data_IF_135715206612
#
_entry.id   IF_135715206612
#
_cell.length_a   1.000
_cell.length_b   1.000
_cell.length_c   1.000
_cell.angle_alpha   90.00
_cell.angle_beta   90.00
_cell.angle_gamma   90.00
#
_symmetry.space_group_name_H-M   'P 1'
#
loop_
_entity.id
_entity.type
_entity.pdbx_description
1 polymer ?
#
# COMPACT_ATOMS: atom_id res chain seq x y z
N UNK A 1 -30.55 -12.61 -1.43
CA UNK A 1 -31.30 -11.61 -1.15
C UNK A 1 -30.77 -10.31 -1.79
N UNK A 2 -31.32 -10.23 -2.93
CA UNK A 2 -30.76 -8.67 -3.66
C UNK A 2 -31.51 -7.61 -2.93
N UNK A 3 -30.76 -6.53 -2.97
CA UNK A 3 -31.29 -5.23 -2.27
C UNK A 3 -31.69 -4.60 -3.83
N UNK A 4 -33.38 -4.05 -3.84
CA UNK A 4 -33.84 -3.47 -5.01
C UNK A 4 -33.08 -2.48 -4.64
N UNK A 5 -32.37 -1.65 -5.98
CA UNK A 5 -31.55 -0.75 -6.05
C UNK A 5 -31.60 -0.31 -7.86
N UNK A 6 -31.39 1.18 -7.82
CA UNK A 6 -31.15 2.38 -8.89
C UNK A 6 -29.94 2.97 -8.61
N UNK A 7 -28.89 2.64 -9.48
CA UNK A 7 -27.59 3.68 -9.90
C UNK A 7 -27.39 4.06 -11.10
N UNK A 8 -27.16 5.60 -9.83
CA UNK A 8 -26.90 7.10 -10.83
C UNK A 8 -25.34 6.96 -10.74
N UNK A 9 -24.75 6.44 -12.72
CA UNK A 9 -23.23 6.15 -12.37
C UNK A 9 -22.53 8.10 -12.35
N UNK A 10 -23.27 8.89 -13.26
CA UNK A 10 -22.81 10.26 -13.19
C UNK A 10 -22.14 10.73 -11.78
N UNK A 11 -23.41 10.48 -10.71
CA UNK A 11 -23.64 11.09 -9.41
C UNK A 11 -22.56 10.05 -8.40
N UNK A 12 -22.24 8.88 -8.92
CA UNK A 12 -21.58 8.26 -8.12
C UNK A 12 -22.51 8.23 -6.76
N UNK A 13 -24.00 7.61 -7.27
CA UNK A 13 -24.91 7.65 -5.54
C UNK A 13 -25.90 6.20 -6.31
N UNK A 14 -25.87 5.22 -5.04
CA UNK A 14 -26.87 4.02 -5.35
C UNK A 14 -28.07 4.91 -4.47
N UNK A 15 -29.07 4.10 -4.93
CA UNK A 15 -30.37 4.98 -4.10
C UNK A 15 -30.85 2.99 -3.87
N UNK A 16 -31.92 3.47 -2.87
CA UNK A 16 -31.87 1.78 -2.02
C UNK A 16 -33.50 1.91 -2.17
N UNK A 17 -34.26 1.17 -2.40
CA UNK A 17 -35.49 0.70 -2.45
C UNK A 17 -36.23 1.27 -1.33
N UNK A 18 -36.03 0.87 -0.15
CA UNK A 18 -36.04 1.30 1.32
C UNK A 18 -35.96 3.27 1.35
N UNK A 19 -35.22 3.78 0.31
CA UNK A 19 -35.17 5.26 0.36
C UNK A 19 -33.88 5.62 0.49
N UNK A 20 -33.04 4.80 1.02
CA UNK A 20 -31.67 5.05 1.94
C UNK A 20 -30.70 5.62 0.19
N UNK A 21 -29.68 5.99 0.26
CA UNK A 21 -28.68 6.75 -0.49
C UNK A 21 -27.41 5.96 0.02
N UNK A 22 -26.44 5.33 -1.10
CA UNK A 22 -25.12 5.45 -0.66
C UNK A 22 -24.27 6.18 -1.65
N UNK A 23 -23.37 7.33 -1.10
CA UNK A 23 -22.52 7.80 -1.96
C UNK A 23 -21.67 7.28 -1.71
N UNK A 24 -20.52 7.14 -3.18
CA UNK A 24 -19.82 6.08 -3.53
C UNK A 24 -18.69 7.55 -4.02
N UNK A 25 -17.15 7.11 -3.63
CA UNK A 25 -16.55 8.84 -3.61
C UNK A 25 -15.03 8.34 -2.92
N UNK A 26 -14.19 9.12 -3.81
CA UNK A 26 -12.68 9.14 -3.70
C UNK A 26 -12.17 9.79 -2.68
N UNK A 27 -11.26 9.24 -1.83
CA UNK A 27 -10.28 9.86 -1.08
C UNK A 27 -9.30 10.62 -1.14
N UNK A 28 -8.90 10.45 -2.72
CA UNK A 28 -7.72 10.93 -3.48
C UNK A 28 -8.06 12.40 -3.26
N UNK A 29 -9.30 13.13 -3.58
CA UNK A 29 -9.17 14.57 -2.76
C UNK A 29 -10.42 14.41 -1.89
N UNK A 30 -10.23 14.73 -0.68
CA UNK A 30 -11.00 14.52 0.85
C UNK A 30 -12.18 15.23 0.43
N UNK A 31 -12.17 16.69 0.00
CA UNK A 31 -13.10 17.51 -0.20
C UNK A 31 -13.91 17.50 -0.78
N UNK A 32 -14.16 16.35 -1.90
CA UNK A 32 -15.31 15.62 -2.80
C UNK A 32 -16.18 15.08 -1.39
N UNK A 33 -15.90 14.69 -0.13
CA UNK A 33 -16.92 14.34 0.40
C UNK A 33 -17.96 15.44 1.26
N UNK A 34 -17.11 16.70 1.14
CA UNK A 34 -18.28 17.73 1.40
C UNK A 34 -19.56 17.92 1.25
N UNK A 35 -20.21 18.71 2.19
CA UNK A 35 -21.57 19.03 1.57
C UNK A 35 -22.47 17.28 2.26
N UNK A 36 -21.55 16.10 2.22
CA UNK A 36 -22.18 14.80 2.55
C UNK A 36 -22.52 14.84 4.22
N UNK A 37 -23.78 14.53 4.11
CA UNK A 37 -24.05 13.99 5.83
C UNK A 37 -24.46 12.42 5.69
N UNK A 38 -24.24 11.57 6.01
CA UNK A 38 -24.04 10.14 5.88
C UNK A 38 -24.44 9.67 7.68
N UNK A 39 -25.28 8.45 7.80
CA UNK A 39 -25.49 7.82 9.06
C UNK A 39 -23.99 6.81 9.50
N UNK A 40 -23.70 6.36 8.43
CA UNK A 40 -22.43 5.86 8.40
C UNK A 40 -21.37 6.29 7.52
N UNK A 41 -19.83 5.21 7.10
CA UNK A 41 -19.42 5.46 6.25
C UNK A 41 -18.47 4.27 6.13
N UNK A 42 -18.14 4.00 4.65
CA UNK A 42 -17.06 2.26 4.86
C UNK A 42 -16.00 2.89 4.18
N UNK A 43 -14.59 3.32 4.50
CA UNK A 43 -13.49 3.43 3.70
C UNK A 43 -13.15 2.23 3.52
N UNK A 44 -12.60 1.65 2.43
CA UNK A 44 -11.59 0.63 1.51
C UNK A 44 -10.26 0.87 1.66
N UNK A 45 -9.57 -0.11 2.00
CA UNK A 45 -8.26 0.30 2.10
C UNK A 45 -7.49 1.26 2.84
N UNK A 46 -8.25 1.87 4.12
CA UNK A 46 -8.29 2.96 4.81
C UNK A 46 -6.64 3.41 5.19
N UNK A 47 -5.72 2.48 5.76
CA UNK A 47 -4.44 2.49 5.41
C UNK A 47 -4.03 3.06 4.78
N UNK A 48 -4.40 3.06 3.34
CA UNK A 48 -3.70 4.13 2.28
C UNK A 48 -4.18 5.12 2.32
N UNK A 49 -5.09 6.06 2.72
CA UNK A 49 -5.75 7.34 2.72
C UNK A 49 -4.49 7.99 3.22
N UNK A 50 -4.74 9.77 3.38
CA UNK A 50 -4.15 10.59 4.11
C UNK A 50 -5.39 10.91 5.11
N UNK A 51 -4.66 11.05 5.96
CA UNK A 51 -5.03 11.89 7.27
C UNK A 51 -6.68 12.56 7.46
N UNK A 52 -6.14 13.45 6.26
CA UNK A 52 -6.98 14.42 5.82
C UNK A 52 -8.17 13.73 5.53
N UNK A 53 -8.90 12.67 4.96
CA UNK A 53 -9.34 11.42 4.35
C UNK A 53 -10.40 11.47 6.19
N UNK A 54 -9.61 11.07 6.94
CA UNK A 54 -10.20 10.64 8.29
C UNK A 54 -11.08 12.01 9.16
N UNK A 55 -10.68 12.83 9.14
CA UNK A 55 -11.17 13.89 9.53
C UNK A 55 -11.74 14.59 9.08
N UNK A 56 -12.03 14.60 7.35
CA UNK A 56 -13.34 14.79 6.84
C UNK A 56 -14.06 13.88 7.11
N UNK A 57 -14.10 12.59 6.87
CA UNK A 57 -15.43 11.30 7.18
C UNK A 57 -15.92 11.34 8.41
N UNK A 58 -15.15 11.95 9.65
CA UNK A 58 -15.74 12.04 10.81
C UNK A 58 -16.64 13.11 11.14
N UNK A 59 -16.14 13.86 10.43
CA UNK A 59 -17.01 15.21 10.29
C UNK A 59 -18.79 15.11 9.46
N UNK A 60 -18.25 13.91 8.31
CA UNK A 60 -19.66 14.12 7.84
C UNK A 60 -20.37 12.64 8.61
N UNK A 61 -20.01 12.13 9.23
CA UNK A 61 -21.31 11.75 10.00
C UNK A 61 -21.93 12.06 11.50
N UNK A 62 -20.47 13.00 12.22
CA UNK A 62 -20.56 13.42 13.26
C UNK A 62 -21.86 14.05 13.85
N UNK A 63 -22.99 14.92 12.78
CA UNK A 63 -23.98 15.09 13.08
C UNK A 63 -25.10 13.98 13.44
N UNK A 64 -24.61 13.06 12.79
CA UNK A 64 -25.75 11.79 13.09
C UNK A 64 -25.19 11.00 14.45
N UNK A 65 -24.28 11.44 15.05
CA UNK A 65 -23.38 10.41 15.84
C UNK A 65 -23.46 8.92 15.05
N UNK A 66 -22.83 9.05 13.51
CA UNK A 66 -22.60 7.64 12.80
C UNK A 66 -21.35 6.87 13.23
N UNK A 67 -21.55 5.92 12.41
CA UNK A 67 -20.31 5.19 12.19
C UNK A 67 -19.30 5.27 11.18
N UNK A 68 -18.20 4.62 11.70
CA UNK A 68 -17.31 4.70 10.44
C UNK A 68 -16.53 3.31 10.22
N UNK A 69 -16.80 2.53 9.46
CA UNK A 69 -15.85 1.30 9.46
C UNK A 69 -14.88 1.50 8.38
N UNK A 70 -14.00 0.67 8.48
CA UNK A 70 -12.34 0.55 8.06
C UNK A 70 -12.11 -0.48 7.49
N UNK A 71 -11.78 -1.25 6.73
CA UNK A 71 -11.24 -2.10 6.07
C UNK A 71 -10.04 -2.12 5.37
N UNK A 72 -8.69 -2.78 5.74
CA UNK A 72 -7.82 -2.40 5.18
C UNK A 72 -6.41 -3.40 5.31
N UNK A 73 -5.05 -3.55 4.68
CA UNK A 73 -4.29 -4.31 5.40
C UNK A 73 -3.08 -3.46 6.16
N UNK A 74 -2.71 -3.74 7.50
CA UNK A 74 -1.88 -2.95 8.43
C UNK A 74 -0.33 -2.13 7.82
N UNK A 75 -0.81 -1.43 6.23
CA UNK A 75 0.49 -1.18 5.55
C UNK A 75 1.93 -0.31 6.30
N UNK A 76 1.24 0.28 7.31
CA UNK A 76 2.22 1.12 8.19
C UNK A 76 2.16 1.19 9.23
N UNK A 77 2.66 2.03 10.14
CA UNK A 77 2.43 2.49 11.29
C UNK A 77 1.88 3.77 11.33
N UNK A 78 1.24 4.08 10.49
CA UNK A 78 0.45 5.38 9.86
C UNK A 78 -0.57 5.83 11.55
N UNK A 79 -1.22 7.13 10.42
CA UNK A 79 -2.52 7.62 11.36
C UNK A 79 -3.39 6.62 11.90
N UNK A 80 -3.94 5.36 10.65
CA UNK A 80 -4.90 4.45 11.37
C UNK A 80 -4.32 3.85 12.76
N UNK A 81 -3.21 3.55 12.44
CA UNK A 81 -2.38 2.84 13.56
C UNK A 81 -2.32 3.93 14.94
N UNK A 82 -2.26 5.16 14.66
CA UNK A 82 -1.56 6.12 15.54
C UNK A 82 -2.97 6.37 16.44
N UNK A 83 -4.00 7.07 15.09
CA UNK A 83 -5.15 7.03 16.19
C UNK A 83 -6.58 6.49 16.14
N UNK A 84 -6.74 4.84 15.78
CA UNK A 84 -7.40 4.05 15.72
C UNK A 84 -6.95 3.21 16.58
N UNK A 85 -5.88 2.49 16.64
CA UNK A 85 -5.65 1.19 16.75
C UNK A 85 -4.86 1.53 18.21
N UNK A 86 -4.19 2.11 18.09
CA UNK A 86 -3.23 2.50 19.30
C UNK A 86 -4.00 2.46 20.44
N UNK A 87 -4.82 3.83 20.48
CA UNK A 87 -6.32 4.20 21.06
C UNK A 87 -6.64 2.98 21.71
N UNK A 88 -7.78 2.12 20.94
CA UNK A 88 -7.87 0.71 20.82
C UNK A 88 -7.16 0.06 22.05
N UNK A 89 -5.56 -0.42 21.58
CA UNK A 89 -5.24 -1.03 22.57
C UNK A 89 -4.81 -0.72 23.84
N UNK A 90 -5.08 0.91 24.42
CA UNK A 90 -4.79 1.40 25.25
C UNK A 90 -6.50 1.58 26.10
N UNK A 91 -7.42 1.13 25.10
CA UNK A 91 -8.81 0.95 26.10
C UNK A 91 -10.10 1.98 25.79
N UNK A 92 -9.49 2.90 24.80
CA UNK A 92 -10.72 3.69 24.24
C UNK A 92 -11.92 2.58 23.68
N UNK A 93 -12.98 2.99 24.18
CA UNK A 93 -14.60 2.54 23.54
C UNK A 93 -15.29 2.82 22.85
N UNK A 94 -14.38 4.33 21.89
CA UNK A 94 -14.81 4.61 20.94
C UNK A 94 -14.15 3.80 19.56
N UNK A 95 -13.37 2.80 19.53
CA UNK A 95 -12.86 2.23 18.95
C UNK A 95 -12.93 0.86 18.84
N UNK A 96 -13.13 0.04 17.92
CA UNK A 96 -13.23 -1.57 18.05
C UNK A 96 -12.17 -2.07 16.95
N UNK A 97 -10.86 -2.88 17.15
CA UNK A 97 -10.12 -3.54 16.20
C UNK A 97 -10.36 -4.90 15.99
N UNK A 98 -10.74 -5.38 14.81
CA UNK A 98 -10.24 -7.06 14.93
C UNK A 98 -9.62 -7.12 13.57
N UNK A 99 -8.56 -7.87 13.88
CA UNK A 99 -7.46 -8.42 12.89
C UNK A 99 -7.81 -9.78 12.35
N UNK A 100 -7.71 -10.18 11.45
CA UNK A 100 -7.93 -11.28 10.52
C UNK A 100 -6.55 -12.20 10.03
N UNK A 101 -6.84 -13.37 10.08
CA UNK A 101 -5.45 -14.51 9.06
C UNK A 101 -5.82 -14.72 8.04
N UNK A 102 -5.29 -14.58 6.98
CA UNK A 102 -5.71 -15.68 5.60
C UNK A 102 -6.32 -16.79 6.15
N UNK A 103 -5.59 -17.99 7.26
CA UNK A 103 -5.86 -18.67 7.63
C UNK A 103 -6.96 -19.30 8.21
N UNK A 104 -7.71 -17.77 8.54
CA UNK A 104 -9.01 -18.14 9.23
C UNK A 104 -10.43 -18.00 8.48
N UNK A 105 -9.69 -17.90 7.20
CA UNK A 105 -11.19 -18.28 5.69
C UNK A 105 -11.14 -19.52 5.43
N UNK A 106 -11.67 -20.32 6.38
CA UNK A 106 -11.99 -21.94 5.12
C UNK A 106 -11.75 -21.97 4.07
N UNK A 107 -12.16 -21.04 3.09
CA UNK A 107 -11.87 -20.83 1.80
C UNK A 107 -10.12 -20.28 0.87
N UNK A 108 -9.66 -20.14 2.04
CA UNK A 108 -8.52 -19.76 1.82
C UNK A 108 -7.17 -20.70 1.23
N UNK A 109 -7.08 -21.21 -0.16
CA UNK A 109 -5.70 -21.96 -0.38
C UNK A 109 -4.70 -22.08 0.68
N UNK A 110 -4.37 -23.24 1.25
CA UNK A 110 -3.82 -23.52 1.97
C UNK A 110 -1.91 -23.48 1.32
N UNK A 111 -2.06 -23.97 0.26
CA UNK A 111 -1.01 -23.91 -0.78
C UNK A 111 -0.47 -22.93 -0.91
N UNK A 112 -1.31 -21.86 -1.56
CA UNK A 112 -1.26 -19.99 -1.87
C UNK A 112 -0.60 -19.42 -0.58
N UNK A 113 -1.11 -20.22 0.51
CA UNK A 113 -0.71 -19.82 2.46
C UNK A 113 1.14 -19.73 2.38
N UNK A 114 1.01 -21.40 1.67
CA UNK A 114 2.46 -22.10 1.78
C UNK A 114 3.33 -21.19 1.10
N UNK A 115 2.98 -20.85 -0.47
CA UNK A 115 4.09 -20.49 -1.60
C UNK A 115 4.48 -18.71 -0.88
N UNK A 116 3.20 -18.32 -0.64
CA UNK A 116 3.21 -16.99 -0.02
C UNK A 116 4.48 -16.76 1.13
N UNK A 117 4.34 -17.89 2.12
CA UNK A 117 5.18 -17.82 3.29
C UNK A 117 6.61 -18.33 2.79
N UNK A 118 6.76 -19.24 1.93
CA UNK A 118 7.82 -19.17 1.00
C UNK A 118 9.06 -18.55 0.70
N UNK A 119 8.13 -17.55 0.25
CA UNK A 119 8.23 -16.45 -1.42
C UNK A 119 8.16 -14.85 -0.76
N UNK A 120 7.61 -14.55 0.10
CA UNK A 120 8.01 -13.04 0.60
C UNK A 120 8.59 -12.98 1.90
N UNK A 121 9.41 -11.82 2.10
CA UNK A 121 9.69 -11.50 3.07
C UNK A 121 9.09 -11.04 4.50
N UNK A 122 9.78 -11.78 5.87
CA UNK A 122 8.65 -12.23 6.90
C UNK A 122 7.95 -11.18 6.98
N UNK A 123 8.31 -9.94 6.95
CA UNK A 123 7.36 -8.44 6.88
C UNK A 123 6.51 -8.41 6.60
N UNK A 124 6.37 -7.98 4.90
CA UNK A 124 5.60 -8.16 4.18
C UNK A 124 4.42 -9.49 4.65
N UNK A 125 4.49 -11.10 4.41
CA UNK A 125 4.39 -11.54 4.57
C UNK A 125 3.21 -11.73 5.73
N UNK A 126 3.65 -11.14 7.40
CA UNK A 126 3.19 -10.96 8.23
C UNK A 126 2.04 -9.86 8.45
N UNK A 127 2.02 -8.77 7.42
CA UNK A 127 1.32 -7.66 7.36
C UNK A 127 0.38 -8.54 6.19
N UNK A 128 0.51 -9.12 4.81
CA UNK A 128 -0.66 -9.25 3.91
C UNK A 128 -1.28 -10.19 4.97
N UNK A 129 -0.64 -11.03 4.76
CA UNK A 129 -1.27 -13.08 5.34
C UNK A 129 -1.56 -12.94 7.07
N UNK A 130 -0.82 -12.27 7.74
CA UNK A 130 -1.83 -12.11 9.23
C UNK A 130 -2.39 -10.66 9.86
N UNK A 131 -2.12 -10.05 8.86
CA UNK A 131 -2.74 -9.10 9.25
C UNK A 131 -2.08 -8.02 10.67
N UNK A 132 -1.01 -8.29 10.62
CA UNK A 132 0.09 -8.11 11.86
C UNK A 132 0.51 -6.23 11.37
N UNK A 133 0.34 -5.42 12.59
CA UNK A 133 0.79 -4.30 12.65
C UNK A 133 2.47 -4.38 12.70
N UNK A 134 3.02 -3.86 11.58
CA UNK A 134 4.92 -4.10 12.32
C UNK A 134 5.20 -2.95 12.26
N UNK A 135 6.41 -2.32 12.84
CA UNK A 135 7.27 -1.05 12.36
C UNK A 135 8.47 -2.51 11.34
N UNK A 136 8.74 -1.65 10.07
CA UNK A 136 9.57 -1.92 9.17
C UNK A 136 10.83 -1.85 9.90
N UNK A 137 11.57 -3.03 10.67
CA UNK A 137 13.05 -2.82 11.69
C UNK A 137 13.89 -3.37 10.07
N UNK A 138 14.85 -2.74 10.06
CA UNK A 138 15.93 -3.04 9.24
C UNK A 138 15.93 -2.14 8.13
N UNK A 139 17.00 -3.01 7.28
CA UNK A 139 17.83 -2.13 5.76
C UNK A 139 16.32 -2.26 4.99
N UNK A 140 16.19 -1.34 3.80
CA UNK A 140 15.18 -1.20 2.92
C UNK A 140 15.59 -2.72 2.10
N UNK A 141 16.43 -2.99 1.92
CA UNK A 141 17.11 -4.51 0.87
C UNK A 141 18.10 -5.11 2.40
N UNK A 142 17.35 -5.95 2.76
CA UNK A 142 17.80 -6.86 3.64
C UNK A 142 18.54 -8.37 3.46
N UNK A 143 18.37 -8.35 1.92
CA UNK A 143 18.96 -9.52 1.54
C UNK A 143 20.26 -9.07 0.43
N UNK A 144 20.94 -7.28 0.41
CA UNK A 144 21.74 -6.93 -0.05
C UNK A 144 22.92 -7.29 0.56
N UNK A 145 24.17 -7.82 0.79
CA UNK A 145 25.27 -8.69 1.26
C UNK A 145 26.55 -8.04 0.90
N UNK A 146 27.38 -7.87 1.20
CA UNK A 146 29.15 -7.50 0.88
C UNK A 146 28.80 -8.00 -0.79
N UNK A 147 28.86 -9.58 0.19
CA UNK A 147 28.72 -10.94 -1.08
C UNK A 147 28.30 -10.10 -3.05
N UNK A 148 27.55 -9.37 -3.02
CA UNK A 148 27.15 -9.08 -4.20
C UNK A 148 27.43 -7.23 -4.29
N UNK A 149 28.72 -6.73 -3.57
CA UNK A 149 29.78 -5.57 -4.27
C UNK A 149 31.03 -6.19 -4.67
N UNK A 150 30.93 -5.69 -6.15
CA UNK A 150 32.47 -6.10 -6.91
C UNK A 150 33.27 -5.46 -6.80
N UNK A 151 34.92 -5.60 -6.68
CA UNK A 151 35.99 -4.24 -6.84
C UNK A 151 35.48 -3.35 -8.07
N UNK A 152 35.27 -2.33 -8.13
CA UNK A 152 35.48 -1.56 -9.23
C UNK A 152 36.35 -1.79 -9.92
N UNK A 153 35.95 -1.58 -10.96
CA UNK A 153 36.75 -2.16 -12.46
C UNK A 153 35.86 -1.22 -13.80
N UNK A 154 36.78 -1.01 -14.69
CA UNK A 154 36.80 -0.28 -15.72
C UNK A 154 35.72 -1.03 -16.49
N UNK A 155 34.55 -0.03 -17.11
CA UNK A 155 33.67 -0.67 -17.68
C UNK A 155 34.73 -0.98 -19.32
N UNK A 156 34.29 -2.16 -19.97
CA UNK A 156 34.65 -2.34 -21.39
C UNK A 156 34.15 -1.61 -22.31
N UNK A 157 34.49 -0.88 -22.68
CA UNK A 157 33.96 0.57 -23.97
C UNK A 157 34.03 -0.76 -25.33
N UNK A 158 34.65 -1.82 -25.72
CA UNK A 158 34.19 -2.77 -26.70
C UNK A 158 34.29 -4.22 -26.05
N UNK A 159 33.52 -5.11 -26.16
CA UNK A 159 33.77 -6.53 -25.45
C UNK A 159 33.78 -7.27 -27.13
N UNK A 160 34.84 -8.67 -26.79
CA UNK A 160 34.91 -9.61 -27.78
C UNK A 160 34.09 -10.84 -27.67
N UNK A 161 33.03 -10.22 -28.69
CA UNK A 161 31.56 -11.86 -28.44
C UNK A 161 32.51 -13.11 -29.14
N UNK A 162 32.53 -14.31 -28.27
CA UNK A 162 32.86 -15.14 -28.39
C UNK A 162 32.21 -16.40 -29.52
N UNK A 163 31.11 -16.56 -29.52
CA UNK A 163 30.54 -16.56 -30.44
C UNK A 163 30.16 -16.07 -31.59
N UNK A 164 30.42 -14.44 -32.08
CA UNK A 164 30.42 -14.25 -32.95
C UNK A 164 31.63 -13.74 -33.79
N UNK A 165 32.98 -14.28 -33.18
CA UNK A 165 34.58 -13.73 -33.35
C UNK A 165 34.67 -12.28 -33.73
N UNK A 166 33.63 -11.64 -33.21
CA UNK A 166 33.91 -9.79 -33.52
C UNK A 166 34.74 -9.16 -31.93
N UNK A 167 34.95 -8.10 -32.55
CA UNK A 167 34.66 -6.63 -31.92
C UNK A 167 33.06 -6.34 -31.79
N UNK A 168 32.01 -5.87 -30.47
CA UNK A 168 31.22 -5.31 -30.21
C UNK A 168 30.91 -4.34 -29.79
N UNK A 169 29.99 -2.86 -29.34
CA UNK A 169 30.09 -1.69 -28.95
C UNK A 169 29.82 -2.47 -27.39
N UNK A 170 30.37 -1.65 -26.80
CA UNK A 170 30.59 -2.06 -24.96
C UNK A 170 29.30 -2.01 -24.10
N UNK A 171 29.26 -2.19 -22.76
CA UNK A 171 28.22 -2.47 -21.65
C UNK A 171 27.14 -1.23 -21.96
N UNK A 172 25.60 -1.10 -21.85
CA UNK A 172 25.03 0.18 -22.47
C UNK A 172 24.79 0.69 -20.53
N UNK A 173 25.44 1.97 -21.14
CA UNK A 173 25.34 2.85 -20.01
C UNK A 173 24.42 3.82 -19.88
N UNK A 174 23.77 3.45 -18.31
CA UNK A 174 22.17 4.10 -17.79
C UNK A 174 22.67 5.27 -16.74
N UNK A 175 22.74 6.45 -16.86
CA UNK A 175 22.70 7.18 -16.04
C UNK A 175 21.64 7.60 -15.12
N UNK A 176 21.60 8.07 -13.82
CA UNK A 176 20.40 7.82 -12.96
C UNK A 176 20.87 9.26 -12.32
N UNK A 177 19.94 10.51 -11.88
CA UNK A 177 20.68 11.40 -11.40
C UNK A 177 18.72 11.95 -10.30
N UNK A 178 19.43 11.64 -9.03
CA UNK A 178 18.20 12.80 -8.24
C UNK A 178 19.12 14.15 -8.15
N UNK A 179 18.16 14.62 -8.21
CA UNK A 179 18.35 16.50 -8.08
C UNK A 179 17.92 16.96 -6.72
N UNK A 180 18.76 17.19 -5.47
CA UNK A 180 18.61 17.76 -4.60
C UNK A 180 19.39 19.33 -4.38
N UNK A 181 18.04 19.98 -3.97
CA UNK A 181 17.88 21.40 -3.74
C UNK A 181 18.07 21.72 -2.83
N UNK A 182 17.92 21.40 -1.23
CA UNK A 182 18.31 21.15 0.11
C UNK A 182 18.53 20.04 1.01
N UNK A 183 18.90 18.48 -0.27
CA UNK A 183 19.03 17.71 0.21
C UNK A 183 20.68 16.66 -0.53
N UNK A 184 21.84 16.49 -0.90
CA UNK A 184 22.63 16.11 -1.30
C UNK A 184 22.33 15.35 -3.11
N UNK A 185 22.43 16.03 -3.99
CA UNK A 185 23.06 15.45 -4.97
C UNK A 185 23.31 14.29 -5.30
N UNK A 186 22.74 13.33 -5.80
CA UNK A 186 22.99 11.93 -6.22
C UNK A 186 23.32 11.44 -7.61
N UNK A 187 24.07 11.12 -8.15
CA UNK A 187 24.80 9.82 -9.57
C UNK A 187 25.08 9.28 -9.10
N UNK A 188 24.29 8.36 -9.86
CA UNK A 188 24.21 6.99 -10.15
C UNK A 188 24.93 6.38 -11.43
N UNK A 189 25.54 5.38 -11.70
CA UNK A 189 26.19 5.16 -13.52
C UNK A 189 25.40 3.44 -13.05
N UNK A 190 25.07 2.65 -13.94
CA UNK A 190 24.49 1.47 -14.06
C UNK A 190 25.06 1.10 -15.59
N UNK A 191 25.95 0.40 -15.22
CA UNK A 191 26.19 -0.78 -16.60
C UNK A 191 25.79 -1.91 -16.63
N UNK A 192 25.19 -2.28 -18.10
CA UNK A 192 24.40 -3.56 -18.11
C UNK A 192 25.69 -4.52 -19.75
N UNK A 193 25.98 -5.52 -18.74
CA UNK A 193 26.76 -6.52 -19.67
C UNK A 193 25.81 -6.69 -20.71
N UNK A 194 25.87 -6.60 -22.03
CA UNK A 194 25.37 -7.55 -23.31
C UNK A 194 24.97 -8.91 -22.94
N UNK A 195 25.39 -9.56 -22.45
CA UNK A 195 25.61 -10.81 -21.98
C UNK A 195 24.17 -11.58 -20.87
#
# INVERSE_FOLDING_TARGET
>A
IGLDYDYKKQDAVLFLGTGGKIYLRSTENPLSLEGIQARAGWADEAGQMKKWAWIVMQARVGFRRGRLLFTTTPYSMNWLYKDIVKPFEEGDKNYFVSQFKSTLNPYYPEEEYARAKANLDPDTFDMRYKGLFKKRTGLVYKEFTEDMVVKPFPIPEEYKDEILNKMIFGWTIIDGIDWGYNHPFVFSQFAKNPK
#
